data_IF_316331735602
#
_entry.id   IF_316331735602
#
_cell.length_a   1.000
_cell.length_b   1.000
_cell.length_c   1.000
_cell.angle_alpha   90.00
_cell.angle_beta   90.00
_cell.angle_gamma   90.00
#
_symmetry.space_group_name_H-M   'P 1'
#
loop_
_entity.id
_entity.type
_entity.pdbx_description
1 polymer ?
#
# COMPACT_ATOMS: atom_id res chain seq x y z
N UNK A 1 -27.57 -10.87 -1.48
CA UNK A 1 -26.72 -10.18 -0.77
C UNK A 1 -25.80 -8.97 -0.68
N UNK A 2 -25.97 -8.37 0.08
CA UNK A 2 -25.32 -6.75 -0.14
C UNK A 2 -23.88 -7.24 -0.40
N UNK A 3 -23.10 -6.58 -1.59
CA UNK A 3 -21.77 -6.38 -1.54
C UNK A 3 -21.30 -6.17 -0.68
N UNK A 4 -19.63 -6.56 0.03
CA UNK A 4 -18.76 -6.59 0.68
C UNK A 4 -18.64 -5.00 0.18
N UNK A 5 -17.76 -3.86 0.92
CA UNK A 5 -17.10 -2.86 -0.45
C UNK A 5 -15.62 -3.50 0.64
N UNK A 6 -15.00 -2.62 -0.24
CA UNK A 6 -13.39 -2.95 -0.09
C UNK A 6 -12.69 -1.69 -0.67
N UNK A 7 -12.09 -1.26 0.24
CA UNK A 7 -10.95 0.39 0.16
C UNK A 7 -9.62 -0.16 0.12
N UNK A 8 -9.23 -0.02 -0.87
CA UNK A 8 -7.46 0.12 -1.24
C UNK A 8 -6.99 1.18 -1.49
N UNK A 9 -5.75 1.45 -0.90
CA UNK A 9 -4.96 2.90 -1.52
C UNK A 9 -3.44 2.48 -1.68
N UNK A 10 -3.23 3.62 -2.52
CA UNK A 10 -1.48 3.21 -3.08
C UNK A 10 -1.26 4.68 -3.78
N UNK A 11 -0.09 5.14 -2.09
CA UNK A 11 0.59 6.17 -2.56
C UNK A 11 1.24 5.89 -4.00
N UNK A 12 1.29 7.18 -4.81
CA UNK A 12 1.95 7.94 -5.95
C UNK A 12 2.84 8.18 -6.14
N UNK A 13 4.29 7.27 -5.10
CA UNK A 13 5.41 7.48 -4.67
C UNK A 13 6.71 6.85 -5.53
N UNK A 14 6.23 6.64 -6.95
CA UNK A 14 7.24 6.66 -7.88
C UNK A 14 6.58 4.48 -8.28
N UNK A 15 6.88 4.41 -9.65
CA UNK A 15 7.24 3.33 -10.27
C UNK A 15 6.87 2.03 -9.45
N UNK A 16 6.00 1.25 -9.42
CA UNK A 16 6.16 -0.08 -8.35
C UNK A 16 7.26 -1.09 -9.22
N UNK A 17 7.54 -1.95 -8.11
CA UNK A 17 8.06 -2.70 -8.51
C UNK A 17 7.44 -4.49 -8.66
N UNK A 18 8.06 -5.41 -9.21
CA UNK A 18 7.62 -6.72 -9.03
C UNK A 18 7.05 -7.04 -7.72
N UNK A 19 7.95 -6.88 -6.72
CA UNK A 19 7.73 -6.69 -5.36
C UNK A 19 6.08 -6.19 -5.15
N UNK A 20 6.08 -5.38 -5.62
CA UNK A 20 4.49 -4.18 -4.84
C UNK A 20 3.93 -4.83 -6.35
N UNK A 21 3.95 -5.32 -7.53
CA UNK A 21 2.87 -6.18 -8.01
C UNK A 21 2.16 -7.64 -7.59
N UNK A 22 3.64 -8.30 -7.43
CA UNK A 22 2.83 -9.40 -6.84
C UNK A 22 2.27 -9.40 -5.35
N UNK A 23 2.88 -9.13 -4.74
CA UNK A 23 2.50 -8.30 -3.08
C UNK A 23 1.03 -7.91 -2.92
N UNK A 24 0.78 -6.92 -4.00
CA UNK A 24 -0.46 -5.64 -3.93
C UNK A 24 -1.13 -5.45 -5.02
N UNK A 25 -0.92 -5.06 -6.06
CA UNK A 25 -1.83 -5.03 -7.66
C UNK A 25 -2.26 -5.85 -8.23
N UNK A 26 -1.49 -7.21 -8.17
CA UNK A 26 -2.72 -8.28 -8.57
C UNK A 26 -3.69 -8.99 -7.61
N UNK A 27 -3.00 -8.74 -6.09
CA UNK A 27 -4.37 -8.85 -5.35
C UNK A 27 -5.57 -8.39 -5.67
N UNK A 28 -5.76 -7.23 -6.12
CA UNK A 28 -6.40 -6.12 -6.22
C UNK A 28 -7.50 -6.44 -7.42
N UNK A 29 -6.62 -7.17 -8.85
CA UNK A 29 -7.17 -7.57 -9.84
C UNK A 29 -8.36 -8.52 -9.45
N UNK A 30 -7.63 -9.69 -7.89
CA UNK A 30 -8.15 -11.09 -7.60
C UNK A 30 -9.84 -10.32 -6.71
N UNK A 31 -9.60 -9.28 -6.14
CA UNK A 31 -10.73 -8.71 -5.24
C UNK A 31 -11.82 -8.28 -5.83
N UNK A 32 -12.30 -8.27 -7.38
CA UNK A 32 -13.08 -7.59 -8.07
C UNK A 32 -13.19 -8.96 -8.49
N UNK A 33 -14.86 -8.81 -7.97
CA UNK A 33 -15.60 -10.47 -7.91
C UNK A 33 -17.01 -9.95 -7.68
N UNK A 34 -18.56 -10.62 -8.32
CA UNK A 34 -19.57 -10.15 -7.90
C UNK A 34 -20.00 -9.80 -6.53
N UNK A 35 -19.72 -10.40 -5.57
CA UNK A 35 -19.77 -10.55 -3.84
C UNK A 35 -19.41 -9.38 -3.09
N UNK A 36 -18.27 -8.50 -4.28
CA UNK A 36 -17.56 -7.33 -3.71
C UNK A 36 -17.64 -6.02 -4.66
N UNK A 37 -17.53 -4.87 -3.70
CA UNK A 37 -17.52 -3.60 -4.36
C UNK A 37 -16.25 -2.74 -4.16
N UNK A 38 -15.22 -2.55 -5.24
CA UNK A 38 -14.06 -2.07 -4.67
C UNK A 38 -13.86 -0.54 -5.13
N UNK A 39 -13.14 0.11 -4.53
CA UNK A 39 -12.69 1.35 -4.11
C UNK A 39 -11.23 1.28 -4.18
N UNK A 40 -10.34 1.46 -5.76
CA UNK A 40 -9.04 1.74 -5.51
C UNK A 40 -8.65 3.56 -5.49
N UNK A 41 -7.86 3.75 -4.29
CA UNK A 41 -7.55 5.17 -4.34
C UNK A 41 -6.14 5.41 -4.64
N UNK A 42 -5.98 6.22 -5.44
CA UNK A 42 -4.54 7.02 -5.39
C UNK A 42 -4.44 7.58 -4.60
N UNK A 43 -3.63 7.41 -3.45
CA UNK A 43 -3.38 8.15 -2.06
C UNK A 43 -2.39 9.38 -1.97
N UNK A 44 -2.45 10.34 -2.91
CA UNK A 44 -1.77 11.72 -3.25
C UNK A 44 -1.53 12.18 -1.94
N UNK A 45 -2.39 12.36 -1.18
CA UNK A 45 -2.37 13.57 0.33
C UNK A 45 -1.65 12.94 1.34
N UNK A 46 -1.43 11.55 1.10
CA UNK A 46 -0.45 10.86 2.13
C UNK A 46 0.71 10.71 1.28
N UNK A 47 0.97 11.42 0.44
CA UNK A 47 2.22 11.79 -0.24
C UNK A 47 3.15 13.21 0.25
N UNK A 48 2.42 13.74 0.78
CA UNK A 48 2.63 15.01 1.46
C UNK A 48 3.48 15.14 2.28
N UNK A 49 3.52 13.79 3.28
CA UNK A 49 3.73 13.80 4.83
C UNK A 49 5.20 14.06 4.15
N UNK A 50 5.88 13.84 3.53
CA UNK A 50 7.22 13.44 2.67
C UNK A 50 7.37 15.20 1.89
N UNK A 51 7.87 16.15 1.14
CA UNK A 51 7.83 17.36 0.43
C UNK A 51 8.01 16.62 -1.10
N UNK A 52 7.18 17.01 -1.71
CA UNK A 52 6.82 16.57 -3.05
C UNK A 52 6.85 18.21 -4.11
N UNK A 53 7.65 17.59 -5.21
CA UNK A 53 7.46 18.20 -6.38
C UNK A 53 6.10 18.50 -6.98
N UNK A 54 5.14 19.63 -6.99
CA UNK A 54 4.08 19.38 -7.48
C UNK A 54 3.93 18.89 -8.76
N UNK A 55 4.74 19.28 -9.27
CA UNK A 55 4.21 18.86 -11.01
C UNK A 55 4.55 17.08 -11.01
N UNK A 56 5.79 16.31 -10.61
CA UNK A 56 5.64 15.47 -10.37
C UNK A 56 4.47 14.17 -9.63
N UNK A 57 4.13 15.24 -8.35
CA UNK A 57 3.22 14.16 -8.07
C UNK A 57 2.04 14.46 -8.63
N UNK A 58 1.59 15.20 -9.66
CA UNK A 58 0.68 15.37 -9.95
C UNK A 58 0.90 13.86 -11.42
N UNK A 59 1.86 14.13 -12.32
CA UNK A 59 2.33 13.05 -13.42
C UNK A 59 2.33 11.60 -12.80
N UNK A 60 2.95 10.91 -11.42
CA UNK A 60 2.28 10.08 -10.56
C UNK A 60 1.53 9.69 -9.89
N UNK A 61 0.41 10.40 -9.75
CA UNK A 61 -0.62 10.16 -9.57
C UNK A 61 -1.85 9.56 -10.50
N UNK A 62 -1.86 10.87 -11.82
CA UNK A 62 -2.22 9.75 -13.04
C UNK A 62 -1.52 8.39 -13.42
N UNK A 63 0.01 8.81 -13.60
CA UNK A 63 0.33 7.22 -13.74
C UNK A 63 0.32 5.96 -12.56
N UNK A 64 -0.44 6.28 -11.97
CA UNK A 64 -0.32 5.53 -10.93
C UNK A 64 -1.55 4.64 -11.44
N UNK A 65 -2.87 5.74 -11.46
CA UNK A 65 -4.40 5.41 -11.93
C UNK A 65 -4.04 5.02 -13.13
N UNK A 66 -3.58 4.92 -14.12
CA UNK A 66 -3.41 4.17 -15.60
C UNK A 66 -2.51 2.99 -15.22
N UNK A 67 -2.07 2.77 -14.37
CA UNK A 67 -1.15 1.87 -13.88
C UNK A 67 -2.01 0.73 -13.16
N UNK A 68 -2.70 1.18 -12.73
CA UNK A 68 -3.64 0.14 -11.57
C UNK A 68 -4.42 -0.37 -12.71
N UNK A 69 -5.08 0.31 -14.13
CA UNK A 69 -5.86 -0.26 -14.61
C UNK A 69 -5.09 -1.24 -15.83
N UNK A 70 -3.52 -0.83 -15.89
CA UNK A 70 -3.03 -1.53 -17.05
C UNK A 70 -2.80 -3.02 -16.00
N UNK A 71 -2.47 -2.92 -14.53
CA UNK A 71 -2.72 -4.05 -14.25
C UNK A 71 -3.55 -5.12 -13.70
N UNK A 72 -4.91 -4.80 -14.45
CA UNK A 72 -5.93 -5.18 -14.43
C UNK A 72 -7.34 -4.97 -13.24
N UNK A 73 -7.07 -3.82 -12.95
CA UNK A 73 -8.26 -3.01 -12.76
C UNK A 73 -9.30 -2.55 -13.51
N UNK A 74 -10.39 -3.16 -13.69
CA UNK A 74 -11.83 -2.33 -14.12
C UNK A 74 -12.53 -1.53 -13.59
N UNK A 75 -11.84 -0.04 -14.07
CA UNK A 75 -12.86 0.95 -13.79
C UNK A 75 -14.08 1.28 -13.88
N UNK A 76 -14.84 0.73 -14.68
CA UNK A 76 -16.31 -0.05 -15.16
C UNK A 76 -17.03 0.00 -13.96
N UNK A 77 -16.55 -1.31 -13.03
CA UNK A 77 -16.56 -2.06 -12.16
C UNK A 77 -16.04 -1.59 -10.80
N UNK A 78 -15.32 -1.03 -10.56
CA UNK A 78 -14.29 -0.58 -9.62
C UNK A 78 -13.87 0.78 -9.73
N UNK A 79 -14.56 1.29 -8.99
CA UNK A 79 -13.79 3.05 -9.73
C UNK A 79 -12.77 3.50 -8.84
N UNK A 80 -12.01 3.87 -9.46
CA UNK A 80 -10.10 4.09 -9.21
C UNK A 80 -10.43 6.17 -9.43
N UNK A 81 -9.54 6.72 -8.29
CA UNK A 81 -9.81 7.69 -8.34
C UNK A 81 -8.57 8.67 -7.55
N UNK A 82 -8.52 9.65 -7.48
CA UNK A 82 -7.48 10.97 -7.33
C UNK A 82 -7.71 11.17 -5.53
N UNK A 83 -7.07 10.78 -4.58
CA UNK A 83 -7.82 10.99 -3.00
C UNK A 83 -7.96 12.75 -3.16
N UNK A 84 -7.30 13.46 -3.69
CA UNK A 84 -7.12 14.98 -3.28
C UNK A 84 -8.30 15.60 -4.21
N UNK A 85 -9.23 14.49 -5.14
CA UNK A 85 -10.36 15.09 -6.14
C UNK A 85 -11.94 14.98 -5.43
N UNK A 86 -11.16 14.08 -4.03
CA UNK A 86 -12.55 13.66 -3.36
C UNK A 86 -12.27 14.41 -2.10
N UNK A 87 -13.22 15.56 -1.69
CA UNK A 87 -12.15 16.83 -0.58
C UNK A 87 -12.96 16.31 0.41
N UNK A 88 -13.85 15.38 0.52
CA UNK A 88 -14.10 14.63 1.88
C UNK A 88 -13.32 13.90 2.57
N UNK A 89 -12.37 13.56 1.82
CA UNK A 89 -11.09 12.60 2.71
C UNK A 89 -10.74 13.83 3.94
N UNK A 90 -10.43 15.45 3.66
CA UNK A 90 -10.20 15.93 4.31
C UNK A 90 -11.07 16.54 5.69
N UNK A 91 -12.13 16.65 4.61
CA UNK A 91 -13.27 16.84 5.32
C UNK A 91 -13.31 15.91 7.15
N UNK A 92 -13.20 14.78 6.75
CA UNK A 92 -13.60 13.48 7.19
C UNK A 92 -12.25 13.04 8.35
N UNK A 93 -11.26 13.21 7.84
CA UNK A 93 -9.86 13.57 8.44
C UNK A 93 -10.30 14.39 9.92
N UNK A 94 -11.06 15.73 9.76
CA UNK A 94 -10.91 16.62 10.52
C UNK A 94 -11.46 16.32 11.91
N UNK A 95 -12.86 16.00 11.21
CA UNK A 95 -14.22 15.34 12.18
C UNK A 95 -13.46 14.25 12.84
N UNK A 96 -12.45 13.19 12.36
CA UNK A 96 -12.14 12.16 13.03
C UNK A 96 -10.78 12.82 14.09
N UNK A 97 -10.24 13.59 14.05
CA UNK A 97 -8.80 14.05 14.09
C UNK A 97 -9.55 14.92 15.74
N UNK A 98 -10.71 15.49 15.97
CA UNK A 98 -11.71 15.57 16.88
C UNK A 98 -11.94 14.42 18.02
N UNK A 99 -11.97 13.43 16.76
CA UNK A 99 -12.33 12.25 17.97
C UNK A 99 -11.04 11.48 18.37
N UNK A 100 -10.27 11.51 18.27
CA UNK A 100 -8.51 10.72 18.25
C UNK A 100 -7.53 11.71 19.54
N UNK A 101 -6.97 10.32 20.05
CA UNK A 101 -6.33 11.35 21.15
C UNK A 101 -4.84 11.16 21.35
N UNK A 102 -4.52 11.58 21.29
CA UNK A 102 -2.55 12.06 21.22
C UNK A 102 -2.59 10.78 21.69
N UNK A 103 -2.52 10.30 22.69
CA UNK A 103 -2.15 8.82 23.62
C UNK A 103 -2.27 7.69 22.38
N UNK A 104 -2.65 7.55 21.14
CA UNK A 104 -3.16 6.53 20.70
C UNK A 104 -2.19 6.75 19.27
N UNK A 105 -2.31 8.08 18.88
CA UNK A 105 -1.27 8.90 17.41
C UNK A 105 0.30 8.21 18.08
N UNK A 106 1.09 8.51 19.63
CA UNK A 106 1.61 8.25 20.38
C UNK A 106 2.04 6.97 20.05
N UNK A 107 1.58 6.11 19.82
CA UNK A 107 1.72 4.55 20.06
C UNK A 107 2.05 3.73 18.68
N UNK A 108 1.92 4.54 17.86
CA UNK A 108 1.26 4.11 16.32
C UNK A 108 3.34 3.83 15.93
N UNK A 109 3.73 2.88 15.43
CA UNK A 109 5.15 2.57 15.32
C UNK A 109 5.68 2.86 14.09
N UNK A 110 4.85 3.09 13.14
CA UNK A 110 5.14 3.45 11.92
C UNK A 110 6.02 5.03 12.03
N UNK A 111 4.94 5.93 13.16
CA UNK A 111 5.20 7.48 13.04
C UNK A 111 7.13 7.24 13.79
N UNK A 112 7.49 6.08 14.68
CA UNK A 112 8.35 6.14 15.00
C UNK A 112 9.59 5.72 13.81
N UNK A 113 9.47 4.86 13.24
CA UNK A 113 9.67 4.45 11.85
C UNK A 113 10.07 5.61 10.93
N UNK A 114 9.24 6.33 10.38
CA UNK A 114 9.30 7.12 9.61
C UNK A 114 9.91 8.59 9.78
N UNK A 115 10.12 9.22 11.28
CA UNK A 115 10.70 9.87 12.31
C UNK A 115 12.45 9.75 11.95
N UNK A 116 13.05 8.44 12.28
CA UNK A 116 13.87 8.15 12.23
C UNK A 116 14.52 8.10 10.95
N UNK A 117 13.89 8.17 9.92
CA UNK A 117 14.19 8.38 8.22
C UNK A 117 14.12 9.42 7.58
N UNK A 118 13.34 10.29 8.30
CA UNK A 118 13.14 12.14 7.89
C UNK A 118 13.36 13.11 8.91
N UNK A 119 14.59 12.77 9.51
CA UNK A 119 14.30 13.82 11.32
C UNK A 119 14.46 14.96 10.67
N UNK A 120 14.50 15.37 8.94
CA UNK A 120 14.59 17.13 8.98
C UNK A 120 13.32 17.46 8.46
N UNK A 121 12.85 16.70 8.65
CA UNK A 121 10.97 17.43 7.90
C UNK A 121 9.76 16.09 8.61
N UNK A 122 10.19 15.93 10.17
CA UNK A 122 9.15 15.70 11.15
C UNK A 122 7.63 16.83 11.23
N UNK A 123 7.09 16.77 10.27
CA UNK A 123 5.92 17.25 10.44
C UNK A 123 4.71 16.95 11.10
N UNK A 124 3.32 17.63 11.02
CA UNK A 124 2.44 17.61 11.80
C UNK A 124 1.72 16.32 11.12
N UNK A 125 1.68 16.36 9.67
CA UNK A 125 0.39 14.94 8.60
C UNK A 125 1.34 13.75 8.74
N UNK A 126 2.92 13.56 8.97
CA UNK A 126 3.47 12.52 9.56
C UNK A 126 3.08 12.13 10.76
N UNK A 127 2.27 12.73 11.67
CA UNK A 127 2.16 12.48 12.93
C UNK A 127 0.37 12.05 12.88
N UNK A 128 -0.29 12.98 12.28
CA UNK A 128 -1.75 12.71 12.14
C UNK A 128 -2.19 11.89 10.73
N UNK A 129 -1.37 11.45 10.02
CA UNK A 129 -2.06 10.79 8.26
C UNK A 129 -2.83 9.91 9.09
N UNK A 130 -2.57 8.84 10.50
CA UNK A 130 -3.08 7.55 10.64
C UNK A 130 -4.88 7.90 10.16
N UNK A 131 -5.23 9.25 11.07
CA UNK A 131 -6.61 9.34 11.07
C UNK A 131 -7.42 9.91 10.06
N UNK A 132 -5.87 10.53 8.60
CA UNK A 132 -6.14 11.08 7.38
C UNK A 132 -6.94 9.12 6.80
N UNK A 133 -6.30 8.49 7.26
CA UNK A 133 -6.26 7.08 6.85
C UNK A 133 -7.54 6.63 6.69
N UNK A 134 -8.03 6.64 8.40
CA UNK A 134 -9.29 6.47 9.50
C UNK A 134 -10.38 7.05 8.08
N UNK A 135 -10.33 8.33 8.02
CA UNK A 135 -10.87 9.05 7.15
C UNK A 135 -11.38 8.57 5.57
N UNK A 136 -10.02 7.77 5.27
CA UNK A 136 -10.12 7.60 3.78
C UNK A 136 -10.99 6.31 4.15
N UNK A 137 -10.85 5.02 4.97
CA UNK A 137 -11.70 4.26 5.08
C UNK A 137 -13.22 4.40 5.52
N UNK A 138 -13.34 5.18 6.30
CA UNK A 138 -14.48 5.42 7.26
C UNK A 138 -15.46 5.94 6.11
N UNK A 139 -15.40 6.97 5.22
CA UNK A 139 -16.00 7.80 4.03
C UNK A 139 -16.51 6.94 3.38
N UNK A 140 -16.55 5.91 2.88
CA UNK A 140 -16.61 5.07 1.96
C UNK A 140 -17.60 3.48 3.14
N UNK A 141 -17.49 3.17 4.13
CA UNK A 141 -18.29 2.44 5.00
C UNK A 141 -17.52 1.10 4.51
N UNK A 142 -16.58 1.06 4.25
CA UNK A 142 -15.14 -0.19 4.01
C UNK A 142 -15.84 -1.58 4.88
N UNK A 143 -15.96 -2.77 4.63
CA UNK A 143 -16.03 -3.64 4.84
C UNK A 143 -14.58 -4.20 5.47
N UNK A 144 -14.14 -3.84 4.37
CA UNK A 144 -12.62 -5.27 4.25
C UNK A 144 -11.46 -3.85 3.69
N UNK A 145 -9.96 -3.80 4.65
CA UNK A 145 -9.36 -3.27 3.82
C UNK A 145 -8.45 -3.83 3.69
N UNK A 146 -7.52 -4.58 2.57
CA UNK A 146 -6.54 -4.98 1.82
C UNK A 146 -5.23 -4.07 2.71
N UNK A 147 -4.28 -4.86 3.31
CA UNK A 147 -3.46 -4.15 4.11
C UNK A 147 -2.47 -5.61 4.07
N UNK A 148 -0.92 -5.05 4.34
CA UNK A 148 -0.01 -5.90 4.55
C UNK A 148 -0.01 -5.64 5.76
N UNK A 149 1.05 -6.86 7.01
CA UNK A 149 0.76 -6.52 8.63
C UNK A 149 1.41 -5.70 9.36
N UNK A 150 2.35 -4.76 8.60
CA UNK A 150 3.31 -3.06 8.76
C UNK A 150 1.74 -2.42 9.02
N UNK A 151 0.80 -1.98 8.20
CA UNK A 151 -0.64 -1.47 8.13
C UNK A 151 -1.52 -1.93 9.12
N UNK A 152 -1.65 -3.20 9.90
CA UNK A 152 -2.56 -3.69 10.64
C UNK A 152 -3.23 -2.95 11.65
N UNK A 153 -1.92 -2.02 12.80
CA UNK A 153 -2.38 -0.79 13.92
C UNK A 153 -3.24 -0.14 12.75
N UNK A 154 -2.24 0.64 11.77
CA UNK A 154 -3.63 1.57 11.27
C UNK A 154 -5.41 1.09 11.09
N UNK A 155 -5.62 -0.31 10.66
CA UNK A 155 -6.74 -0.46 10.68
C UNK A 155 -7.48 -0.74 11.92
N UNK A 156 -6.84 -0.55 13.18
CA UNK A 156 -6.62 -1.19 14.38
C UNK A 156 -7.45 -0.02 15.04
N UNK A 157 -6.58 1.40 14.70
CA UNK A 157 -6.85 2.64 15.47
C UNK A 157 -8.24 3.28 14.13
N UNK A 158 -8.36 3.40 13.29
CA UNK A 158 -9.50 3.28 12.85
C UNK A 158 -10.71 2.71 13.26
N UNK A 159 -10.91 1.51 13.51
CA UNK A 159 -11.75 0.55 14.48
C UNK A 159 -12.24 0.87 15.95
N UNK A 160 -11.12 1.72 16.54
CA UNK A 160 -10.99 2.26 17.71
C UNK A 160 -11.86 3.61 17.78
N UNK A 161 -11.57 4.81 16.42
CA UNK A 161 -11.89 5.74 16.36
C UNK A 161 -13.41 5.99 15.97
N UNK A 162 -13.79 4.82 14.73
CA UNK A 162 -15.05 4.63 14.42
C UNK A 162 -15.80 4.10 15.93
N UNK A 163 -15.68 2.90 16.77
CA UNK A 163 -16.56 2.48 17.61
C UNK A 163 -16.34 3.62 19.04
N UNK A 164 -15.57 4.67 19.05
CA UNK A 164 -15.73 5.34 19.98
C UNK A 164 -16.96 6.93 19.01
N UNK A 165 -16.65 7.18 17.85
CA UNK A 165 -17.87 8.03 17.20
C UNK A 165 -18.98 7.22 17.49
N UNK A 166 -19.55 6.21 16.94
CA UNK A 166 -20.59 5.74 17.27
C UNK A 166 -20.97 5.66 18.68
N UNK A 167 -20.36 5.62 19.46
CA UNK A 167 -20.74 5.16 20.94
C UNK A 167 -20.95 7.09 21.40
N UNK A 168 -20.28 7.63 21.00
CA UNK A 168 -20.99 9.04 20.97
C UNK A 168 -21.88 10.00 19.80
N UNK A 169 -21.93 9.43 19.40
CA UNK A 169 -22.94 9.74 17.90
C UNK A 169 -24.08 9.11 17.66
N UNK A 170 -24.61 7.54 17.99
CA UNK A 170 -24.83 7.11 17.36
C UNK A 170 -24.31 6.10 16.49
N UNK A 171 -24.43 4.78 15.75
CA UNK A 171 -24.60 3.94 14.74
C UNK A 171 -24.39 4.64 13.27
N UNK A 172 -22.97 5.22 13.23
CA UNK A 172 -22.56 5.86 11.72
C UNK A 172 -21.95 5.37 11.07
N UNK A 173 -20.84 4.41 11.31
CA UNK A 173 -19.31 3.99 10.66
C UNK A 173 -19.92 2.38 10.67
N UNK A 174 -19.61 1.85 9.91
CA UNK A 174 -19.41 0.52 10.08
C UNK A 174 -17.78 0.39 10.39
N UNK A 175 -17.51 -0.94 11.33
CA UNK A 175 -15.69 -1.02 12.06
C UNK A 175 -15.35 -2.12 10.61
N UNK A 176 -14.33 -1.54 10.10
CA UNK A 176 -13.91 -1.83 8.88
C UNK A 176 -12.61 -3.42 9.49
N UNK A 177 -12.54 -4.57 8.89
CA UNK A 177 -11.44 -5.56 8.87
C UNK A 177 -10.28 -5.50 8.01
N UNK A 178 -9.08 -5.72 8.88
CA UNK A 178 -8.16 -6.05 7.63
C UNK A 178 -8.17 -7.12 6.97
N UNK A 179 -7.73 -6.88 5.45
CA UNK A 179 -7.68 -8.17 4.93
C UNK A 179 -6.82 -8.13 4.31
N UNK A 180 -6.10 -9.47 4.77
CA UNK A 180 -4.32 -9.99 4.35
C UNK A 180 -4.54 -10.64 3.53
N UNK A 181 -4.07 -10.30 1.92
CA UNK A 181 -3.91 -11.34 1.01
C UNK A 181 -3.21 -12.83 1.23
N UNK A 182 -4.02 -14.63 1.57
CA UNK A 182 -3.21 -15.09 1.33
C UNK A 182 -2.17 -15.40 0.52
N UNK A 183 -2.16 -14.83 -0.97
CA UNK A 183 -1.08 -15.24 -1.92
C UNK A 183 -0.52 -14.22 -1.95
N UNK A 184 0.54 -13.70 -2.05
CA UNK A 184 1.65 -12.91 -2.23
C UNK A 184 3.16 -13.07 -1.79
N UNK A 185 3.81 -13.70 -2.08
CA UNK A 185 5.45 -13.90 -2.09
C UNK A 185 5.97 -12.47 -1.47
N UNK A 186 6.52 -12.56 -0.29
CA UNK A 186 7.37 -11.58 -0.55
C UNK A 186 8.76 -11.65 -1.21
N UNK A 187 8.30 -10.76 -2.24
CA UNK A 187 9.86 -11.02 -3.09
C UNK A 187 10.98 -10.16 -2.64
N UNK A 188 12.14 -10.68 -2.91
CA UNK A 188 13.16 -10.17 -2.08
C UNK A 188 14.07 -9.39 -3.37
N UNK A 189 15.11 -8.71 -2.72
CA UNK A 189 15.99 -8.08 -3.75
C UNK A 189 16.70 -9.29 -4.81
N UNK A 190 17.06 -8.79 -6.16
CA UNK A 190 17.71 -9.88 -7.17
C UNK A 190 19.52 -10.15 -6.64
N UNK A 191 19.65 -8.82 -6.18
CA UNK A 191 21.42 -8.85 -5.31
C UNK A 191 21.61 -8.86 -4.08
N UNK A 192 20.64 -9.19 -3.18
CA UNK A 192 20.57 -9.46 -1.83
C UNK A 192 19.46 -10.24 -0.73
N UNK A 193 19.22 -10.86 -1.55
CA UNK A 193 18.11 -12.26 -0.98
C UNK A 193 17.44 -11.97 0.37
N UNK A 194 18.45 -11.50 1.12
CA UNK A 194 17.96 -11.49 2.70
C UNK A 194 17.08 -10.04 3.01
N UNK A 195 16.88 -9.08 1.66
CA UNK A 195 16.08 -7.91 1.78
C UNK A 195 15.09 -7.72 1.02
N UNK A 196 13.96 -6.94 1.57
CA UNK A 196 12.98 -7.24 0.57
C UNK A 196 13.36 -6.49 -0.53
N UNK A 197 12.27 -6.74 -1.59
CA UNK A 197 12.82 -6.12 -2.90
C UNK A 197 12.51 -4.37 -2.50
N UNK A 198 13.21 -3.26 -3.16
CA UNK A 198 12.77 -2.06 -2.85
C UNK A 198 12.95 -1.36 -4.00
N UNK A 199 12.31 -0.27 -4.34
CA UNK A 199 12.33 0.99 -5.79
C UNK A 199 13.76 2.08 -4.89
N UNK A 200 13.39 1.84 -3.69
CA UNK A 200 14.30 3.26 -3.08
C UNK A 200 15.86 2.52 -3.15
N UNK A 201 16.38 0.97 -3.03
CA UNK A 201 17.52 0.54 -3.49
C UNK A 201 18.21 1.46 -4.55
N UNK A 202 20.11 1.22 -4.11
CA UNK A 202 20.28 2.59 -4.76
C UNK A 202 21.10 1.58 -5.91
N UNK A 203 21.24 0.28 -5.64
CA UNK A 203 21.38 -0.72 -6.72
C UNK A 203 20.15 -1.07 -7.84
N UNK A 204 20.34 -0.35 -9.00
CA UNK A 204 19.25 -1.01 -9.80
C UNK A 204 18.76 -1.99 -10.34
N UNK A 205 20.06 -2.55 -10.36
CA UNK A 205 20.00 -4.68 -10.70
C UNK A 205 18.92 -5.07 -9.45
N UNK A 206 18.99 -4.41 -8.38
CA UNK A 206 18.35 -5.24 -6.99
C UNK A 206 17.05 -5.63 -6.97
N UNK A 207 16.22 -4.71 -8.26
CA UNK A 207 15.17 -4.43 -8.24
C UNK A 207 14.33 -4.75 -9.78
N UNK A 208 13.00 -5.28 -10.14
CA UNK A 208 12.98 -5.14 -11.35
C UNK A 208 11.53 -3.84 -10.95
N UNK A 209 11.28 -3.24 -12.21
CA UNK A 209 10.69 -1.99 -12.05
C UNK A 209 9.14 -3.15 -13.13
N UNK A 210 8.27 -2.60 -13.09
CA UNK A 210 7.11 -2.86 -13.86
C UNK A 210 7.17 -2.42 -15.08
N UNK A 211 7.78 -1.32 -15.65
CA UNK A 211 8.09 -0.64 -16.62
C UNK A 211 9.47 -0.80 -17.40
N UNK A 212 9.96 -1.81 -16.61
CA UNK A 212 11.40 -2.42 -17.47
C UNK A 212 11.29 -3.09 -17.97
N UNK A 213 11.72 -2.79 -20.09
CA UNK A 213 11.95 -3.67 -20.98
C UNK A 213 12.11 -4.93 -20.75
N UNK A 214 11.75 -5.78 -21.44
CA UNK A 214 11.88 -7.29 -21.37
C UNK A 214 13.65 -7.43 -21.44
N UNK A 215 14.42 -6.47 -22.41
CA UNK A 215 15.73 -6.90 -22.38
C UNK A 215 16.63 -6.20 -21.51
N UNK A 216 15.77 -5.52 -20.29
CA UNK A 216 16.26 -5.23 -19.10
C UNK A 216 16.07 -6.06 -17.91
N UNK A 217 14.82 -6.53 -17.54
CA UNK A 217 14.54 -7.79 -17.11
C UNK A 217 14.96 -9.23 -16.90
N UNK A 218 15.41 -9.37 -18.12
CA UNK A 218 16.55 -10.35 -18.86
C UNK A 218 17.79 -10.33 -18.14
N UNK A 219 18.53 -9.23 -18.56
CA UNK A 219 19.55 -8.70 -17.48
C UNK A 219 19.72 -9.15 -16.64
N UNK A 220 18.83 -8.26 -15.60
CA UNK A 220 18.49 -8.59 -14.17
C UNK A 220 18.52 -9.71 -13.76
N UNK A 221 17.82 -10.61 -14.31
CA UNK A 221 17.70 -12.03 -13.62
C UNK A 221 18.60 -13.16 -14.24
N UNK A 222 19.48 -12.68 -14.95
CA UNK A 222 20.80 -13.29 -15.68
C UNK A 222 21.80 -12.99 -14.69
N UNK A 223 22.04 -11.80 -13.92
CA UNK A 223 22.41 -11.04 -12.60
C UNK A 223 22.16 -11.75 -11.41
N UNK A 224 21.01 -11.80 -11.50
CA UNK A 224 20.38 -12.10 -9.65
C UNK A 224 21.54 -13.36 -8.73
N UNK A 225 21.45 -12.88 -7.62
CA UNK A 225 22.36 -13.63 -6.94
C UNK A 225 21.31 -15.05 -6.78
N UNK A 226 22.00 -15.99 -6.76
CA UNK A 226 21.91 -17.68 -6.63
C UNK A 226 22.82 -18.39 -5.85
N UNK A 227 23.22 -19.87 -5.71
CA UNK A 227 23.70 -20.69 -5.50
C UNK A 227 24.51 -21.39 -6.83
N UNK A 228 26.02 -22.38 -6.05
CA UNK A 228 26.27 -22.69 -7.19
C UNK A 228 26.38 -24.76 -6.78
N UNK A 229 25.22 -24.70 -6.38
CA UNK A 229 24.47 -26.12 -6.15
C UNK A 229 24.49 -26.49 -7.91
N UNK A 230 23.86 -25.87 -8.62
CA UNK A 230 23.72 -26.04 -9.88
C UNK A 230 22.59 -27.40 -10.17
N UNK A 231 21.55 -26.58 -9.07
CA UNK A 231 19.81 -27.44 -8.83
C UNK A 231 19.30 -26.79 -8.68
N UNK A 232 17.80 -26.78 -9.21
CA UNK A 232 16.70 -25.73 -8.96
C UNK A 232 15.69 -26.66 -8.10
N UNK A 233 15.91 -26.00 -6.64
CA UNK A 233 15.06 -26.37 -5.62
C UNK A 233 14.80 -25.63 -4.54
N UNK A 234 13.86 -25.11 -3.78
CA UNK A 234 13.25 -24.74 -3.02
C UNK A 234 13.74 -25.09 -1.79
N UNK A 235 14.89 -25.21 -1.26
CA UNK A 235 15.57 -25.49 0.39
C UNK A 235 15.47 -24.24 1.23
N UNK A 236 15.37 -24.88 2.29
CA UNK A 236 16.67 -23.98 3.37
C UNK A 236 18.19 -23.91 3.01
N UNK A 237 18.42 -22.62 3.55
CA UNK A 237 19.83 -21.97 3.12
C UNK A 237 20.00 -21.81 1.88
N UNK A 238 19.12 -21.75 0.86
CA UNK A 238 19.15 -21.16 -0.64
C UNK A 238 18.56 -19.92 -0.92
N UNK A 239 18.68 -18.66 -0.16
CA UNK A 239 18.23 -17.57 -0.45
C UNK A 239 17.32 -17.24 -1.55
N UNK A 240 19.08 -17.24 -2.24
CA UNK A 240 18.55 -16.42 -3.77
C UNK A 240 17.70 -17.16 -4.60
N UNK A 241 18.11 -18.21 -4.57
CA UNK A 241 17.45 -19.29 -5.65
C UNK A 241 15.81 -19.80 -4.80
N UNK A 242 15.45 -19.47 -3.78
CA UNK A 242 14.05 -19.79 -3.27
C UNK A 242 13.44 -18.48 -3.88
N UNK A 243 13.89 -17.07 -3.67
CA UNK A 243 13.35 -15.86 -4.27
C UNK A 243 13.10 -16.14 -5.49
N UNK A 244 14.24 -16.64 -6.25
CA UNK A 244 13.52 -16.96 -8.03
C UNK A 244 12.54 -17.76 -8.25
N UNK A 245 12.18 -18.47 -7.24
CA UNK A 245 11.52 -19.49 -7.41
C UNK A 245 10.16 -19.15 -7.10
N UNK A 246 10.12 -18.41 -6.07
CA UNK A 246 9.05 -17.81 -5.47
C UNK A 246 8.43 -16.31 -6.31
N UNK A 247 9.32 -15.94 -7.44
CA UNK A 247 8.64 -15.14 -8.19
C UNK A 247 8.33 -15.82 -9.65
N UNK A 248 8.67 -16.81 -9.91
CA UNK A 248 8.07 -17.95 -10.91
C UNK A 248 6.84 -18.65 -10.21
#
# INVERSE_FOLDING_TARGET
>A
MEKKIILSGIQPSGIPTLGNYVGALRNWKLLQSDDKFCYYCVANMHALTVRQDPKLLLERSFGMAALLIACGVDPTTSPVFIQSDVHQHAEMNWVLACNTYMGELNRMTQFKDKSAKHADNINAGLYTYPVLMAGDILLYQADLVPVGNDQKQHVEITRDIAARFNNAYGETFKLPEPYIPKVGGRVMSLTDPEKKMSKSDTNPNSYISILDEPAVITKKFKRAVTDSEGRIAYEQGRPGMNNLLSIY
#
